data_IF_734074616982
#
_entry.id   IF_734074616982
#
_cell.length_a   1.000
_cell.length_b   1.000
_cell.length_c   1.000
_cell.angle_alpha   90.00
_cell.angle_beta   90.00
_cell.angle_gamma   90.00
#
_symmetry.space_group_name_H-M   'P 1'
#
loop_
_entity.id
_entity.type
_entity.pdbx_description
1 polymer ?
#
# COMPACT_ATOMS: atom_id res chain seq x y z
N UNK A 1 3.88 33.69 -20.91
CA UNK A 1 2.21 33.86 -20.76
C UNK A 1 1.62 33.59 -19.29
N UNK A 2 1.14 34.49 -18.37
CA UNK A 2 0.70 34.45 -17.23
C UNK A 2 -0.60 33.63 -17.26
N UNK A 3 -0.51 31.81 -17.38
CA UNK A 3 -2.06 31.10 -17.12
C UNK A 3 -1.95 31.32 -15.80
N UNK A 4 -3.17 31.98 -15.16
CA UNK A 4 -3.09 31.91 -13.60
C UNK A 4 -3.80 30.36 -13.88
N UNK A 5 -3.44 29.69 -12.71
CA UNK A 5 -4.05 28.73 -12.51
C UNK A 5 -5.62 28.84 -11.69
N UNK A 6 -6.53 28.51 -11.93
CA UNK A 6 -7.68 28.24 -10.97
C UNK A 6 -7.97 27.38 -10.12
N UNK A 7 -6.80 27.44 -8.70
CA UNK A 7 -7.00 26.95 -7.93
C UNK A 7 -8.00 25.90 -7.51
N UNK A 8 -9.01 27.08 -7.37
CA UNK A 8 -10.24 26.03 -6.57
C UNK A 8 -10.67 25.22 -7.43
N UNK A 9 -10.53 25.65 -9.10
CA UNK A 9 -11.43 24.41 -9.56
C UNK A 9 -9.95 23.20 -9.74
N UNK A 10 -8.85 23.35 -9.47
CA UNK A 10 -8.08 22.63 -9.03
C UNK A 10 -8.03 21.24 -8.19
N UNK A 11 -8.00 21.95 -7.03
CA UNK A 11 -8.61 21.39 -6.00
C UNK A 11 -9.51 20.58 -5.79
N UNK A 12 -10.61 21.21 -6.33
CA UNK A 12 -11.85 20.57 -5.92
C UNK A 12 -11.43 19.01 -7.36
N UNK A 13 -10.60 19.29 -8.93
CA UNK A 13 -10.48 18.16 -8.89
C UNK A 13 -9.79 16.96 -8.34
N UNK A 14 -8.86 17.79 -7.49
CA UNK A 14 -8.12 16.75 -7.08
C UNK A 14 -8.67 15.86 -6.02
N UNK A 15 -9.26 16.56 -4.74
CA UNK A 15 -9.97 16.20 -4.03
C UNK A 15 -11.17 14.71 -4.20
N UNK A 16 -11.85 15.09 -5.93
CA UNK A 16 -12.82 14.51 -6.09
C UNK A 16 -12.02 13.28 -7.09
N UNK A 17 -10.91 13.23 -7.53
CA UNK A 17 -10.09 12.66 -7.66
C UNK A 17 -9.69 11.36 -6.36
N UNK A 18 -9.29 11.87 -5.68
CA UNK A 18 -8.83 11.54 -4.36
C UNK A 18 -9.87 10.82 -3.61
N UNK A 19 -10.75 11.16 -3.49
CA UNK A 19 -12.28 10.50 -3.06
C UNK A 19 -12.86 9.60 -3.65
N UNK A 20 -12.96 9.39 -4.95
CA UNK A 20 -13.60 8.20 -6.11
C UNK A 20 -12.59 7.01 -6.06
N UNK A 21 -11.17 7.77 -6.60
CA UNK A 21 -9.82 6.64 -5.93
C UNK A 21 -9.66 5.69 -4.83
N UNK A 22 -10.18 6.61 -3.82
CA UNK A 22 -10.10 6.39 -1.99
C UNK A 22 -11.41 5.00 -2.09
N UNK A 23 -12.24 5.02 -3.01
CA UNK A 23 -13.21 4.65 -2.42
C UNK A 23 -13.28 3.32 -2.38
N UNK A 24 -12.75 2.38 -2.98
CA UNK A 24 -11.81 1.21 -2.47
C UNK A 24 -12.71 -0.32 -2.23
N UNK A 25 -13.99 0.16 -2.78
CA UNK A 25 -15.35 -0.63 -2.65
C UNK A 25 -14.96 -2.47 -2.39
N UNK A 26 -14.13 -3.09 -2.86
CA UNK A 26 -13.46 -4.34 -3.12
C UNK A 26 -12.74 -4.54 -2.04
N UNK A 27 -11.60 -4.12 -1.08
CA UNK A 27 -10.78 -4.18 -0.52
C UNK A 27 -10.81 -4.70 0.72
N UNK A 28 -12.21 -4.88 1.33
CA UNK A 28 -12.66 -5.60 2.48
C UNK A 28 -13.04 -6.94 2.02
N UNK A 29 -13.22 -7.33 0.28
CA UNK A 29 -13.99 -8.57 0.41
C UNK A 29 -13.35 -9.07 -0.64
N UNK A 30 -12.37 -8.95 -1.47
CA UNK A 30 -12.03 -9.23 -2.99
C UNK A 30 -11.41 -10.91 -2.56
N UNK A 31 -10.67 -11.25 -1.50
CA UNK A 31 -10.26 -12.16 -1.50
C UNK A 31 -11.14 -13.23 -1.16
N UNK A 32 -12.43 -12.75 -0.65
CA UNK A 32 -13.69 -13.88 -0.14
C UNK A 32 -14.68 -13.68 -1.25
N UNK A 33 -14.38 -12.84 -2.17
CA UNK A 33 -15.18 -12.82 -3.56
C UNK A 33 -14.51 -13.76 -4.31
N UNK A 34 -13.05 -13.75 -4.95
CA UNK A 34 -12.36 -14.64 -5.08
C UNK A 34 -12.15 -16.10 -4.73
N UNK A 35 -12.48 -16.22 -3.91
CA UNK A 35 -12.53 -17.98 -3.40
C UNK A 35 -13.99 -18.24 -3.70
N UNK A 36 -15.03 -17.50 -3.38
CA UNK A 36 -16.40 -17.78 -3.51
C UNK A 36 -16.43 -18.02 -5.17
N UNK A 37 -15.86 -17.77 -5.86
CA UNK A 37 -15.63 -17.98 -7.21
C UNK A 37 -14.67 -19.53 -7.35
N UNK A 38 -14.39 -20.02 -6.69
CA UNK A 38 -13.48 -21.18 -6.89
C UNK A 38 -11.85 -21.03 -7.07
N UNK A 39 -11.36 -19.99 -7.15
CA UNK A 39 -9.87 -19.72 -6.87
C UNK A 39 -9.26 -19.91 -5.33
N UNK A 40 -8.36 -20.90 -5.68
CA UNK A 40 -7.38 -21.09 -4.31
C UNK A 40 -6.62 -20.32 -3.62
N UNK A 41 -6.48 -20.13 -2.59
CA UNK A 41 -5.88 -18.75 -1.85
C UNK A 41 -4.26 -18.64 -2.44
N UNK A 42 -3.81 -20.14 -2.88
CA UNK A 42 -2.60 -19.90 -3.29
C UNK A 42 -2.42 -19.09 -4.74
N UNK A 43 -3.46 -18.94 -5.61
CA UNK A 43 -3.48 -18.43 -6.94
C UNK A 43 -3.86 -16.73 -6.77
N UNK A 44 -4.82 -16.72 -5.77
CA UNK A 44 -5.16 -14.71 -5.36
C UNK A 44 -3.60 -14.88 -4.50
N UNK A 45 -2.39 -15.19 -3.51
CA UNK A 45 -1.32 -15.08 -3.25
C UNK A 45 -0.70 -14.83 -4.55
N UNK A 46 -0.31 -15.70 -5.25
CA UNK A 46 -0.11 -15.50 -6.78
C UNK A 46 -0.57 -13.85 -7.01
N UNK A 47 -1.51 -13.74 -7.73
CA UNK A 47 -2.00 -12.25 -7.94
C UNK A 47 -1.89 -11.13 -6.99
N UNK A 48 -1.36 -11.23 -5.65
CA UNK A 48 -0.95 -10.28 -4.71
C UNK A 48 0.37 -10.49 -5.33
N UNK A 49 1.17 -11.55 -5.56
CA UNK A 49 2.48 -11.18 -6.07
C UNK A 49 3.08 -10.56 -7.12
N UNK A 50 2.43 -10.61 -8.42
CA UNK A 50 2.10 -9.91 -9.49
C UNK A 50 1.67 -9.15 -9.23
N UNK A 51 1.20 -7.96 -8.40
CA UNK A 51 1.06 -6.85 -7.74
C UNK A 51 2.18 -6.22 -7.53
N UNK A 52 2.72 -7.24 -6.51
CA UNK A 52 4.32 -6.28 -5.89
C UNK A 52 5.32 -6.45 -6.97
N UNK A 53 5.62 -7.47 -8.22
CA UNK A 53 5.79 -7.35 -9.10
C UNK A 53 6.08 -6.14 -9.82
N UNK A 54 4.87 -6.37 -10.39
CA UNK A 54 4.71 -4.28 -11.33
C UNK A 54 4.90 -3.26 -10.18
N UNK A 55 4.60 -3.45 -9.05
CA UNK A 55 5.02 -1.72 -8.29
C UNK A 55 5.79 -1.66 -8.04
N UNK A 56 7.14 -2.77 -7.50
CA UNK A 56 8.46 -3.11 -7.64
C UNK A 56 9.31 -2.09 -8.97
N UNK A 57 8.45 -2.85 -10.09
CA UNK A 57 9.09 -2.46 -11.51
C UNK A 57 9.18 -1.26 -12.06
N UNK A 58 7.46 -0.58 -11.72
CA UNK A 58 6.83 0.66 -12.26
C UNK A 58 6.65 1.66 -11.11
N UNK A 59 7.64 1.56 -9.89
CA UNK A 59 7.53 2.54 -8.92
C UNK A 59 8.27 3.80 -10.04
N UNK A 60 9.93 4.06 -10.42
CA UNK A 60 10.66 4.91 -10.64
C UNK A 60 9.81 5.03 -12.32
N UNK A 61 9.85 4.48 -13.11
CA UNK A 61 8.89 4.96 -14.39
C UNK A 61 7.77 5.21 -14.55
N UNK A 62 6.91 5.25 -13.23
CA UNK A 62 6.03 6.14 -13.36
C UNK A 62 6.41 7.38 -12.55
N UNK A 63 7.22 7.79 -11.61
CA UNK A 63 7.66 9.02 -10.88
C UNK A 63 8.23 9.70 -12.66
N UNK A 64 8.92 8.99 -13.27
CA UNK A 64 9.84 9.46 -14.58
C UNK A 64 8.46 9.68 -15.42
N UNK A 65 7.71 8.95 -15.52
CA UNK A 65 6.83 9.26 -16.75
C UNK A 65 5.95 10.26 -16.31
N UNK A 66 5.83 11.04 -15.19
CA UNK A 66 4.86 11.92 -14.61
C UNK A 66 5.71 13.07 -14.88
N UNK A 67 7.06 13.21 -14.77
CA UNK A 67 8.33 14.19 -15.53
C UNK A 67 8.15 14.47 -16.70
N UNK A 68 7.98 13.40 -17.69
CA UNK A 68 8.64 13.51 -19.42
C UNK A 68 7.19 13.94 -19.71
N UNK A 69 6.07 13.26 -19.52
CA UNK A 69 4.83 13.10 -20.27
C UNK A 69 3.93 14.62 -19.90
N UNK A 70 3.74 14.28 -18.10
CA UNK A 70 2.90 15.34 -17.11
C UNK A 70 2.57 14.44 -16.37
N UNK A 71 2.44 15.40 -15.63
CA UNK A 71 1.77 14.64 -13.97
C UNK A 71 0.26 14.52 -14.57
N UNK A 72 -0.89 15.78 -15.07
CA UNK A 72 -1.97 15.21 -15.46
C UNK A 72 -2.39 14.20 -16.44
N UNK A 73 -1.44 14.03 -17.30
CA UNK A 73 -1.61 12.48 -18.33
C UNK A 73 -1.29 11.29 -18.09
N UNK A 74 -0.28 11.74 -16.00
CA UNK A 74 0.40 10.05 -15.66
C UNK A 74 -0.97 10.12 -14.59
N UNK A 75 -1.89 11.16 -14.01
CA UNK A 75 -2.88 10.55 -13.12
C UNK A 75 -4.29 10.35 -13.99
N UNK A 76 -4.45 10.91 -15.11
CA UNK A 76 -5.34 10.34 -16.08
C UNK A 76 -4.96 9.15 -16.88
N UNK A 77 -4.06 8.05 -17.21
CA UNK A 77 -3.47 7.07 -17.27
C UNK A 77 -3.48 6.31 -16.24
N UNK A 78 -3.20 6.74 -14.82
CA UNK A 78 -3.58 5.64 -13.74
C UNK A 78 -5.11 5.68 -13.55
N UNK A 79 -6.06 6.61 -13.52
CA UNK A 79 -7.40 6.32 -13.59
C UNK A 79 -8.04 5.63 -15.14
N UNK A 80 -7.45 5.12 -15.94
CA UNK A 80 -7.87 4.38 -17.16
C UNK A 80 -7.26 2.90 -16.73
N UNK A 81 -5.88 3.18 -16.03
CA UNK A 81 -5.90 1.55 -15.57
C UNK A 81 -6.35 1.37 -14.49
N UNK A 82 -6.91 1.87 -13.51
CA UNK A 82 -7.96 1.89 -12.62
C UNK A 82 -9.62 0.78 -13.04
N UNK A 83 -9.80 1.81 -13.89
CA UNK A 83 -11.02 1.04 -14.63
C UNK A 83 -10.81 -0.30 -15.30
N UNK A 84 -9.70 -0.53 -16.08
CA UNK A 84 -9.22 -1.29 -16.84
C UNK A 84 -9.41 -2.56 -15.76
N UNK A 85 -8.30 -2.69 -14.87
CA UNK A 85 -8.47 -3.41 -13.84
C UNK A 85 -9.34 -3.84 -13.37
N UNK A 86 -10.80 -2.86 -13.09
CA UNK A 86 -12.42 -3.46 -12.31
C UNK A 86 -12.82 -3.94 -13.43
N UNK A 87 -12.95 -3.44 -14.79
CA UNK A 87 -13.76 -4.39 -15.72
C UNK A 87 -13.11 -5.83 -15.59
N UNK A 88 -11.68 -6.21 -16.04
CA UNK A 88 -10.97 -7.36 -16.08
C UNK A 88 -11.49 -7.95 -14.84
N UNK A 89 -11.75 -7.45 -13.87
CA UNK A 89 -11.29 -8.20 -12.40
C UNK A 89 -13.34 -8.51 -12.47
N UNK A 90 -14.34 -7.95 -13.17
CA UNK A 90 -16.00 -8.37 -13.03
C UNK A 90 -16.11 -9.81 -13.99
N UNK A 91 -15.08 -9.51 -14.78
CA UNK A 91 -14.96 -10.70 -15.58
C UNK A 91 -14.49 -11.98 -15.60
N UNK A 92 -13.24 -11.64 -14.56
CA UNK A 92 -12.45 -12.73 -14.78
C UNK A 92 -13.06 -14.34 -14.53
N UNK A 93 -12.43 -14.95 -14.95
CA UNK A 93 -12.71 -16.10 -15.34
C UNK A 93 -11.74 -17.57 -14.73
N UNK A 94 -10.12 -17.26 -14.79
CA UNK A 94 -8.92 -17.53 -15.21
C UNK A 94 -7.97 -16.61 -14.12
N UNK A 95 -7.10 -17.29 -13.98
CA UNK A 95 -5.59 -16.97 -12.99
C UNK A 95 -5.36 -15.83 -13.84
N UNK A 96 -5.22 -15.99 -14.87
CA UNK A 96 -4.50 -15.27 -15.66
C UNK A 96 -4.92 -13.87 -16.03
N UNK A 97 -5.88 -13.33 -16.18
CA UNK A 97 -6.98 -12.48 -16.15
C UNK A 97 -7.02 -11.69 -14.78
N UNK A 98 -6.55 -12.46 -13.84
CA UNK A 98 -6.37 -11.85 -12.17
C UNK A 98 -5.11 -11.23 -12.27
N UNK A 99 -4.31 -11.59 -12.21
CA UNK A 99 -3.14 -11.79 -12.00
C UNK A 99 -2.66 -10.47 -13.50
N UNK A 100 -3.26 -10.37 -14.91
CA UNK A 100 -2.89 -9.49 -15.61
C UNK A 100 -3.97 -8.24 -14.80
N UNK A 101 -4.92 -7.96 -14.30
CA UNK A 101 -5.78 -7.50 -13.78
C UNK A 101 -5.13 -6.58 -12.33
N UNK A 102 -4.33 -7.27 -11.47
CA UNK A 102 -3.83 -7.13 -10.39
C UNK A 102 -2.32 -6.27 -10.60
N UNK A 103 -1.74 -6.88 -11.97
CA UNK A 103 -1.13 -5.50 -12.98
C UNK A 103 -1.10 -4.09 -13.25
N UNK A 104 -2.63 -4.10 -13.58
CA UNK A 104 -2.83 -2.96 -14.32
C UNK A 104 -3.75 -1.90 -12.58
N UNK A 105 -3.48 -2.85 -12.08
CA UNK A 105 -4.18 -2.18 -10.52
C UNK A 105 -2.38 -1.77 -9.92
N UNK A 106 -1.64 -2.20 -9.84
CA UNK A 106 -0.13 -1.86 -9.65
C UNK A 106 0.42 -0.78 -10.31
N UNK A 107 0.00 -0.92 -11.49
CA UNK A 107 0.40 0.63 -11.88
C UNK A 107 -0.24 1.76 -11.61
N UNK A 108 -1.74 1.47 -11.98
CA UNK A 108 -2.22 2.65 -11.54
C UNK A 108 -2.12 3.62 -10.16
N UNK A 109 -1.68 2.37 -9.13
CA UNK A 109 -1.30 2.82 -7.77
C UNK A 109 0.10 3.61 -7.83
N UNK A 110 1.28 3.41 -8.65
CA UNK A 110 2.57 3.63 -8.88
C UNK A 110 2.33 5.31 -9.85
N UNK A 111 0.93 5.17 -10.52
CA UNK A 111 0.81 6.62 -11.32
C UNK A 111 0.48 6.66 -10.24
N UNK A 112 -0.55 7.14 -9.51
CA UNK A 112 -1.16 7.96 -8.21
C UNK A 112 -0.01 8.56 -6.74
N UNK A 113 0.80 7.75 -7.20
CA UNK A 113 1.85 7.39 -5.75
C UNK A 113 3.04 8.62 -6.37
N UNK A 114 3.03 9.75 -5.52
CA UNK A 114 3.99 11.27 -5.66
C UNK A 114 3.49 11.90 -6.59
N UNK A 115 2.74 11.45 -8.02
CA UNK A 115 2.21 12.48 -8.85
C UNK A 115 1.24 13.50 -8.40
N UNK A 116 0.51 12.89 -7.62
CA UNK A 116 -0.84 13.79 -7.10
C UNK A 116 -0.33 14.83 -6.42
N UNK A 117 0.75 14.40 -5.46
CA UNK A 117 1.52 15.04 -4.51
C UNK A 117 2.38 16.26 -5.23
N UNK A 118 3.06 15.48 -6.11
CA UNK A 118 3.84 16.68 -7.15
C UNK A 118 2.66 17.65 -7.76
N UNK A 119 2.08 17.56 -8.02
CA UNK A 119 1.07 17.82 -8.69
C UNK A 119 0.37 19.46 -7.84
N UNK A 120 0.16 18.82 -6.72
CA UNK A 120 -0.78 19.23 -6.14
C UNK A 120 0.55 21.16 -5.55
N UNK A 121 1.92 20.62 -5.15
CA UNK A 121 2.80 21.03 -4.87
C UNK A 121 3.30 22.72 -5.91
N UNK A 122 3.03 22.20 -7.25
CA UNK A 122 3.80 22.87 -8.52
C UNK A 122 2.60 23.85 -8.37
N UNK A 123 1.33 23.48 -8.56
CA UNK A 123 -0.20 24.20 -8.96
C UNK A 123 0.22 25.49 -7.59
N UNK A 124 0.20 25.14 -6.40
CA UNK A 124 0.73 25.88 -5.28
C UNK A 124 1.79 26.88 -5.75
N UNK A 125 3.08 26.58 -5.68
CA UNK A 125 3.82 26.94 -6.38
C UNK A 125 3.99 28.22 -7.34
N UNK A 126 2.99 27.82 -9.25
CA UNK A 126 2.50 28.39 -9.81
C UNK A 126 1.92 29.20 -9.37
N UNK A 127 1.15 29.62 -8.64
CA UNK A 127 0.42 30.78 -7.93
C UNK A 127 0.99 31.40 -6.69
N UNK A 128 2.33 30.89 -6.39
CA UNK A 128 3.16 31.80 -5.28
C UNK A 128 2.50 31.11 -3.39
N UNK A 129 1.77 30.43 -3.77
CA UNK A 129 0.97 29.80 -2.45
C UNK A 129 1.30 28.73 -1.42
N UNK A 130 2.91 28.37 -1.47
CA UNK A 130 3.10 27.26 -1.51
C UNK A 130 3.53 27.03 -0.07
N UNK A 131 2.99 28.14 1.32
CA UNK A 131 3.10 28.09 2.41
C UNK A 131 1.40 26.88 2.73
N UNK A 132 0.41 27.05 1.98
CA UNK A 132 -0.94 26.54 1.90
C UNK A 132 -0.58 24.73 1.94
N UNK A 133 0.64 24.67 1.39
CA UNK A 133 1.07 23.37 1.29
C UNK A 133 0.76 22.16 1.83
N UNK A 134 1.32 22.49 3.29
CA UNK A 134 0.45 21.44 4.44
C UNK A 134 -0.87 21.40 4.61
N UNK A 135 -1.85 22.17 4.48
CA UNK A 135 -3.36 21.98 4.78
C UNK A 135 -3.86 21.61 3.96
N UNK A 136 -3.63 21.74 2.06
CA UNK A 136 -4.15 21.01 1.39
C UNK A 136 -3.86 20.06 1.23
N UNK A 137 -2.76 19.49 1.27
CA UNK A 137 -2.34 18.06 0.98
C UNK A 137 -2.63 17.04 2.47
N UNK A 138 -2.98 17.71 3.79
CA UNK A 138 -3.74 17.08 5.07
C UNK A 138 -4.86 16.77 4.27
N UNK A 139 -5.94 18.23 3.57
CA UNK A 139 -7.07 17.67 3.29
C UNK A 139 -7.51 16.65 2.85
N UNK A 140 -6.41 16.71 1.44
CA UNK A 140 -6.65 15.31 1.04
C UNK A 140 -6.55 14.10 0.70
N UNK A 141 -5.15 14.04 2.03
CA UNK A 141 -4.98 12.47 2.83
C UNK A 141 -6.52 12.29 3.43
N UNK A 142 -7.42 13.13 4.27
CA UNK A 142 -8.30 13.01 5.36
C UNK A 142 -9.18 12.36 4.17
N UNK A 143 -9.92 13.19 3.24
CA UNK A 143 -10.85 12.58 2.18
C UNK A 143 -10.34 11.06 1.77
N UNK A 144 -9.17 10.67 1.11
CA UNK A 144 -8.90 9.95 0.98
C UNK A 144 -9.14 8.70 2.02
N UNK A 145 -8.56 8.97 3.31
CA UNK A 145 -9.03 7.85 4.30
C UNK A 145 -10.58 7.98 4.65
N UNK A 146 -11.39 8.55 4.67
CA UNK A 146 -12.74 8.68 4.68
C UNK A 146 -13.29 8.32 3.94
N UNK A 147 -12.88 8.62 2.22
CA UNK A 147 -13.57 7.81 0.98
C UNK A 147 -13.62 5.92 1.36
N UNK A 148 -11.80 5.93 1.79
CA UNK A 148 -11.70 4.58 1.83
C UNK A 148 -12.68 3.75 3.35
N UNK A 149 -12.62 4.22 4.62
CA UNK A 149 -13.44 3.92 5.59
C UNK A 149 -14.67 3.84 5.09
N UNK A 150 -15.59 4.61 4.23
CA UNK A 150 -16.78 4.35 3.90
C UNK A 150 -16.84 3.45 2.50
N UNK A 151 -15.67 3.04 1.95
CA UNK A 151 -15.76 2.44 0.77
C UNK A 151 -15.92 0.90 1.42
N UNK A 152 -14.82 0.65 2.53
CA UNK A 152 -15.27 -0.40 3.20
C UNK A 152 -16.36 -0.75 3.55
N UNK A 153 -17.35 -0.46 4.06
CA UNK A 153 -18.66 -0.58 4.38
C UNK A 153 -20.06 -0.98 2.97
N UNK A 154 -18.85 -0.92 1.92
CA UNK A 154 -19.75 -1.24 0.98
C UNK A 154 -20.15 -2.68 0.74
N UNK A 155 -19.12 -3.59 1.65
CA UNK A 155 -19.42 -5.07 1.64
C UNK A 155 -21.16 -5.79 2.46
N UNK A 156 -21.51 -4.72 3.01
CA UNK A 156 -23.18 -4.78 3.48
C UNK A 156 -24.45 -4.62 2.11
N UNK A 157 -22.76 -4.15 1.29
CA UNK A 157 -23.89 -4.43 -0.36
C UNK A 157 -24.08 -5.76 -0.79
N UNK A 158 -23.02 -6.61 -0.19
CA UNK A 158 -22.39 -7.95 -1.28
C UNK A 158 -23.79 -8.65 -1.67
N UNK A 159 -24.80 -8.87 -0.50
CA UNK A 159 -26.39 -9.48 -1.15
C UNK A 159 -26.88 -8.97 -2.35
N UNK A 160 -26.55 -7.44 -2.60
CA UNK A 160 -27.16 -7.17 -3.67
C UNK A 160 -26.40 -6.72 -5.65
N UNK A 161 -24.74 -6.83 -4.49
CA UNK A 161 -24.02 -6.13 -5.77
C UNK A 161 -23.41 -7.83 -6.53
N UNK A 162 -23.14 -8.47 -5.60
CA UNK A 162 -22.59 -9.50 -6.20
C UNK A 162 -21.17 -9.18 -6.63
N UNK A 163 -20.20 -10.35 -7.18
CA UNK A 163 -18.45 -9.80 -7.35
C UNK A 163 -18.97 -9.11 -8.72
N UNK A 164 -19.36 -9.16 -9.59
CA UNK A 164 -18.80 -8.39 -10.71
C UNK A 164 -19.65 -6.80 -10.16
N UNK A 165 -20.88 -7.21 -9.80
CA UNK A 165 -21.24 -5.64 -9.66
C UNK A 165 -20.41 -4.73 -8.52
N UNK A 166 -19.60 -5.60 -7.64
CA UNK A 166 -18.67 -4.85 -6.91
C UNK A 166 -17.58 -4.00 -7.69
N UNK A 167 -16.89 -4.76 -8.84
CA UNK A 167 -16.14 -4.26 -9.62
C UNK A 167 -16.23 -3.29 -10.46
N UNK A 168 -17.69 -3.94 -11.35
CA UNK A 168 -18.76 -2.34 -11.92
C UNK A 168 -18.65 -1.06 -11.52
N UNK A 169 -19.19 -1.65 -9.83
CA UNK A 169 -19.23 -0.11 -9.08
C UNK A 169 -17.80 0.86 -8.71
N UNK A 170 -16.51 -0.37 -8.54
CA UNK A 170 -15.42 0.63 -8.63
C UNK A 170 -14.97 1.24 -10.05
N UNK A 171 -15.23 0.07 -11.25
CA UNK A 171 -15.15 0.65 -12.60
C UNK A 171 -15.68 2.06 -12.26
N UNK A 172 -17.16 2.69 -12.19
CA UNK A 172 -17.51 3.47 -12.79
C UNK A 172 -16.86 4.96 -11.50
N UNK A 173 -16.19 4.54 -10.47
CA UNK A 173 -15.49 5.48 -9.13
C UNK A 173 -14.33 5.71 -10.46
N UNK A 174 -13.38 4.77 -10.81
CA UNK A 174 -12.46 4.94 -11.53
C UNK A 174 -12.23 5.27 -12.71
N UNK A 175 -13.58 5.74 -13.14
CA UNK A 175 -13.98 6.47 -14.34
C UNK A 175 -14.24 7.90 -13.60
N UNK A 176 -14.97 8.39 -13.07
CA UNK A 176 -14.83 9.35 -12.59
C UNK A 176 -13.16 10.28 -11.73
N UNK A 177 -12.63 9.33 -10.83
CA UNK A 177 -11.42 10.26 -10.94
C UNK A 177 -10.65 10.15 -11.90
N UNK A 178 -10.94 9.76 -13.43
CA UNK A 178 -10.19 9.58 -14.38
C UNK A 178 -10.93 10.84 -15.47
N UNK A 179 -11.64 11.01 -14.89
CA UNK A 179 -12.71 12.49 -15.93
C UNK A 179 -12.47 13.72 -14.88
N UNK A 180 -12.49 13.22 -13.53
CA UNK A 180 -12.08 14.45 -12.43
C UNK A 180 -10.15 14.48 -12.77
N UNK A 181 -9.46 14.33 -13.12
CA UNK A 181 -8.42 14.34 -13.95
C UNK A 181 -7.78 14.91 -14.72
N UNK A 182 -9.03 14.67 -16.35
CA UNK A 182 -8.64 15.33 -17.14
C UNK A 182 -9.38 16.78 -17.36
N UNK A 183 -9.56 17.10 -16.17
CA UNK A 183 -10.67 18.94 -16.32
C UNK A 183 -8.53 19.15 -15.24
N UNK A 184 -8.43 18.58 -14.43
CA UNK A 184 -7.05 19.16 -14.15
C UNK A 184 -5.98 20.04 -15.53
N UNK A 185 -5.69 21.22 -14.73
CA UNK A 185 -4.39 22.21 -15.29
C UNK A 185 -3.12 21.21 -15.29
N UNK A 186 -2.14 21.20 -16.22
CA UNK A 186 -1.05 20.91 -15.85
C UNK A 186 -0.09 22.38 -15.29
N UNK A 187 0.36 22.30 -14.27
CA UNK A 187 1.80 23.21 -13.76
C UNK A 187 2.61 23.31 -14.72
N UNK A 188 3.17 24.28 -14.73
CA UNK A 188 4.74 24.73 -15.65
C UNK A 188 5.50 25.55 -14.42
N UNK A 189 6.38 25.09 -13.98
CA UNK A 189 7.38 25.69 -12.85
C UNK A 189 8.58 25.95 -13.13
N UNK A 190 9.02 24.96 -14.13
CA UNK A 190 10.16 24.89 -14.50
C UNK A 190 10.62 24.96 -16.48
N UNK A 191 11.54 25.37 -16.50
CA UNK A 191 11.92 25.47 -17.87
C UNK A 191 12.45 23.82 -18.68
N UNK A 192 12.56 22.70 -17.99
CA UNK A 192 12.33 21.66 -18.55
C UNK A 192 10.87 21.01 -19.15
N UNK A 193 9.80 21.44 -17.89
CA UNK A 193 8.30 21.41 -17.93
C UNK A 193 7.92 21.87 -19.01
N UNK A 194 8.00 23.36 -19.48
CA UNK A 194 7.95 23.64 -20.37
C UNK A 194 8.41 22.92 -21.73
N UNK A 195 9.63 22.62 -21.79
CA UNK A 195 10.64 22.14 -23.10
C UNK A 195 10.12 20.25 -23.09
N UNK A 196 8.89 20.09 -22.95
CA UNK A 196 8.91 18.20 -22.54
C UNK A 196 9.23 17.17 -24.11
N UNK A 197 9.14 18.41 -24.86
CA UNK A 197 9.18 17.38 -26.16
C UNK A 197 10.55 16.76 -26.33
N UNK A 198 11.61 16.90 -25.48
CA UNK A 198 12.68 16.27 -26.10
C UNK A 198 13.45 15.49 -25.03
N UNK A 199 12.99 14.47 -24.21
CA UNK A 199 13.62 13.14 -23.19
C UNK A 199 12.92 12.65 -23.71
N UNK A 200 13.83 11.27 -24.38
CA UNK A 200 13.51 9.72 -24.90
C UNK A 200 13.40 9.01 -23.76
N UNK A 201 12.24 8.23 -23.93
CA UNK A 201 12.00 7.40 -23.23
C UNK A 201 13.25 6.31 -22.98
N UNK A 202 14.28 6.18 -23.94
CA UNK A 202 15.66 5.50 -23.82
C UNK A 202 16.37 5.61 -22.40
N UNK A 203 15.94 6.83 -22.14
CA UNK A 203 16.72 6.89 -20.41
C UNK A 203 16.47 6.18 -19.42
N UNK A 204 14.87 5.42 -19.52
CA UNK A 204 14.30 5.48 -18.17
C UNK A 204 14.91 3.55 -17.84
N UNK A 205 15.89 2.73 -18.50
CA UNK A 205 16.41 1.55 -18.00
C UNK A 205 17.85 2.38 -17.38
N UNK A 206 18.58 3.13 -17.56
CA UNK A 206 19.60 3.37 -17.11
C UNK A 206 19.44 4.05 -15.95
N UNK A 207 18.34 5.23 -15.85
CA UNK A 207 18.07 5.51 -14.52
C UNK A 207 17.64 4.51 -13.47
N UNK A 208 16.85 3.91 -14.14
CA UNK A 208 16.07 2.73 -13.04
C UNK A 208 17.65 1.65 -12.45
N UNK A 209 18.35 1.29 -13.11
CA UNK A 209 19.74 1.11 -12.96
C UNK A 209 20.15 1.68 -11.99
N UNK A 210 20.26 3.00 -12.34
CA UNK A 210 21.24 4.13 -11.58
C UNK A 210 20.75 4.17 -10.08
N UNK A 211 19.01 4.16 -9.63
CA UNK A 211 18.34 4.23 -8.75
C UNK A 211 18.97 3.00 -7.90
N UNK A 212 18.66 1.50 -8.28
CA UNK A 212 19.29 0.52 -8.05
C UNK A 212 20.49 0.35 -7.02
N UNK A 213 21.19 0.96 -8.59
CA UNK A 213 23.18 1.17 -8.03
C UNK A 213 23.00 2.12 -6.52
N UNK A 214 22.18 3.13 -6.79
CA UNK A 214 22.11 4.38 -5.51
C UNK A 214 21.49 3.77 -4.23
N UNK A 215 20.82 2.43 -4.33
CA UNK A 215 20.35 1.76 -3.30
C UNK A 215 20.84 0.97 -2.89
N UNK A 216 21.57 -0.01 -3.48
CA UNK A 216 22.37 -0.70 -2.96
C UNK A 216 23.87 0.04 -2.38
N UNK A 217 24.18 1.35 -2.86
CA UNK A 217 25.35 2.14 -2.63
C UNK A 217 24.75 2.99 -0.83
N UNK A 218 23.75 3.10 -0.95
CA UNK A 218 22.71 3.49 0.58
C UNK A 218 22.98 2.32 1.85
N UNK A 219 22.54 1.03 1.10
CA UNK A 219 22.74 0.08 1.99
C UNK A 219 24.03 -0.36 2.51
N UNK A 220 25.14 -0.45 1.84
CA UNK A 220 26.15 -0.87 2.16
C UNK A 220 27.04 0.58 2.49
N UNK A 221 26.75 1.65 2.70
CA UNK A 221 27.77 2.66 3.67
C UNK A 221 26.80 3.04 4.63
N UNK A 222 25.86 2.45 5.05
CA UNK A 222 24.41 2.56 6.12
C UNK A 222 24.24 1.89 6.43
N UNK A 223 24.66 0.69 6.95
CA UNK A 223 24.17 -1.01 7.14
C UNK A 223 23.07 -0.97 8.48
N UNK A 224 22.94 0.69 9.35
CA UNK A 224 21.96 0.68 10.02
C UNK A 224 20.71 0.65 9.27
N UNK A 225 20.68 1.99 8.50
CA UNK A 225 19.49 1.57 7.37
C UNK A 225 19.15 0.80 6.52
N UNK A 226 19.70 -0.38 6.40
CA UNK A 226 19.60 -1.62 6.18
C UNK A 226 18.64 -2.56 7.10
N UNK A 227 19.10 -2.70 8.33
CA UNK A 227 18.97 -3.33 9.08
C UNK A 227 17.04 -2.53 9.53
N UNK A 228 17.16 -1.66 9.55
CA UNK A 228 15.92 -1.05 9.41
C UNK A 228 14.94 -1.11 8.46
N UNK A 229 15.17 -1.08 7.30
CA UNK A 229 14.25 -1.50 6.33
C UNK A 229 14.04 -3.14 6.44
N UNK A 230 14.87 -3.77 6.84
CA UNK A 230 14.55 -5.14 6.51
C UNK A 230 13.84 -5.87 7.52
N UNK A 231 13.81 -4.55 8.81
CA UNK A 231 13.14 -5.19 9.69
C UNK A 231 11.68 -4.89 10.09
N UNK A 232 11.36 -3.23 9.42
CA UNK A 232 10.03 -2.96 8.71
C UNK A 232 9.59 -3.53 7.83
N UNK A 233 10.27 -4.08 7.36
CA UNK A 233 9.40 -5.07 6.13
C UNK A 233 8.85 -6.54 6.51
N UNK A 234 9.54 -6.75 7.54
CA UNK A 234 9.20 -8.00 8.25
C UNK A 234 8.12 -8.15 8.66
N UNK A 235 7.98 -7.00 9.92
CA UNK A 235 6.85 -6.39 10.75
C UNK A 235 5.32 -6.52 9.43
N UNK A 236 5.72 -5.51 8.60
CA UNK A 236 4.59 -5.13 7.50
C UNK A 236 4.28 -6.22 6.88
N UNK A 237 4.70 -6.96 6.31
CA UNK A 237 4.03 -8.21 5.31
C UNK A 237 3.21 -8.77 6.39
N UNK A 238 3.56 -9.39 7.60
CA UNK A 238 2.04 -9.80 8.56
C UNK A 238 1.24 -9.06 8.64
N UNK A 239 1.47 -8.01 8.86
CA UNK A 239 0.25 -6.71 8.94
C UNK A 239 -0.22 -6.82 7.43
N UNK A 240 0.13 -6.63 6.93
CA UNK A 240 -1.23 -7.09 5.12
C UNK A 240 -1.54 -8.44 4.82
N UNK A 241 -0.61 -9.56 5.14
CA UNK A 241 -1.35 -10.88 5.08
C UNK A 241 -2.40 -11.39 5.74
N UNK A 242 -2.28 -10.71 7.44
CA UNK A 242 -3.71 -10.77 7.84
C UNK A 242 -5.15 -10.14 7.60
N UNK A 243 -4.62 -9.13 7.15
CA UNK A 243 -5.98 -8.08 6.46
C UNK A 243 -6.24 -9.01 5.16
N UNK A 244 -5.47 -9.28 4.32
CA UNK A 244 -5.62 -10.27 3.01
C UNK A 244 -6.62 -11.49 3.20
N UNK A 245 -6.18 -12.51 3.92
CA UNK A 245 -6.40 -13.86 4.45
C UNK A 245 -7.41 -13.94 5.50
N UNK A 246 -7.97 -12.88 6.46
CA UNK A 246 -8.89 -12.74 7.46
C UNK A 246 -10.19 -12.62 6.96
N UNK A 247 -10.51 -12.19 5.90
CA UNK A 247 -11.37 -12.18 5.13
C UNK A 247 -11.87 -13.35 5.16
N UNK A 248 -11.18 -14.15 4.01
CA UNK A 248 -11.31 -15.86 3.68
C UNK A 248 -11.62 -16.63 5.30
N UNK A 249 -10.87 -16.49 6.42
CA UNK A 249 -10.78 -17.01 7.29
C UNK A 249 -12.23 -17.10 8.12
N UNK A 250 -12.72 -15.85 7.90
CA UNK A 250 -13.96 -15.78 8.56
C UNK A 250 -14.82 -15.89 7.97
N UNK A 251 -15.12 -15.84 6.44
CA UNK A 251 -16.25 -16.91 5.76
C UNK A 251 -16.06 -18.13 5.72
N UNK A 252 -15.01 -19.09 6.65
CA UNK A 252 -14.55 -20.05 6.56
C UNK A 252 -15.23 -20.36 8.06
N UNK A 253 -15.31 -19.62 8.92
CA UNK A 253 -15.69 -19.69 10.67
C UNK A 253 -17.11 -19.23 10.21
N UNK A 254 -17.81 -19.19 9.51
CA UNK A 254 -18.98 -19.28 9.06
C UNK A 254 -19.73 -16.88 9.54
N UNK A 255 -18.37 -16.34 9.57
CA UNK A 255 -19.03 -14.82 9.66
C UNK A 255 -19.91 -14.28 8.42
N UNK A 256 -20.45 -13.63 8.66
CA UNK A 256 -21.70 -12.74 7.30
C UNK A 256 -20.57 -12.23 6.66
N UNK A 257 -20.45 -12.38 5.20
CA UNK A 257 -20.10 -11.28 4.13
C UNK A 257 -20.22 -9.92 3.94
N UNK A 258 -21.05 -9.42 4.91
CA UNK A 258 -21.66 -8.25 4.76
C UNK A 258 -20.62 -7.71 5.98
N UNK A 259 -20.30 -8.08 6.91
CA UNK A 259 -19.79 -7.92 8.39
C UNK A 259 -17.98 -8.12 8.33
N UNK A 260 -17.65 -7.80 6.59
CA UNK A 260 -16.18 -8.23 6.53
C UNK A 260 -15.67 -6.80 6.62
N UNK A 261 -16.87 -5.72 6.76
CA UNK A 261 -16.02 -4.31 7.02
C UNK A 261 -15.70 -3.87 8.02
N UNK A 262 -16.34 -5.07 9.03
CA UNK A 262 -15.85 -3.88 10.73
C UNK A 262 -14.53 -4.87 10.93
N UNK A 263 -13.84 -5.81 10.68
CA UNK A 263 -12.28 -6.30 10.93
C UNK A 263 -11.60 -4.72 10.56
N UNK A 264 -11.77 -4.47 9.19
CA UNK A 264 -11.30 -3.46 8.87
C UNK A 264 -11.11 -2.04 9.47
N UNK A 265 -12.62 -2.02 9.80
CA UNK A 265 -12.59 -0.14 10.99
C UNK A 265 -12.16 -0.55 12.17
N UNK A 266 -12.17 -1.68 12.49
CA UNK A 266 -11.57 -1.92 14.15
C UNK A 266 -9.82 -2.17 13.96
N UNK A 267 -9.36 -2.60 12.76
CA UNK A 267 -7.94 -2.61 12.31
C UNK A 267 -7.84 -1.04 12.30
N UNK A 268 -8.16 -0.28 11.64
CA UNK A 268 -7.95 1.31 11.97
C UNK A 268 -8.05 2.11 12.82
N UNK A 269 -8.91 1.69 13.81
CA UNK A 269 -9.03 2.09 15.10
C UNK A 269 -7.67 1.57 15.89
N UNK A 270 -7.08 0.19 15.78
CA UNK A 270 -5.91 -0.65 16.15
C UNK A 270 -4.67 0.81 15.60
N UNK A 271 -5.02 1.10 14.77
CA UNK A 271 -3.68 2.30 13.97
C UNK A 271 -3.62 3.61 15.02
N UNK A 272 -4.49 3.82 14.97
CA UNK A 272 -4.65 4.57 15.46
C UNK A 272 -4.35 5.12 16.85
N UNK A 273 -4.51 3.96 17.91
CA UNK A 273 -4.14 3.24 19.37
C UNK A 273 -2.89 2.96 19.18
N UNK A 274 -2.25 2.08 18.32
CA UNK A 274 -0.62 1.95 18.28
C UNK A 274 -0.17 3.24 17.76
N UNK A 275 -0.46 3.93 17.03
CA UNK A 275 0.46 5.38 16.87
C UNK A 275 0.43 6.26 18.01
N UNK A 276 -0.63 6.39 19.33
CA UNK A 276 -0.69 6.92 20.46
C UNK A 276 0.26 6.06 21.77
N UNK A 277 0.38 4.70 21.18
CA UNK A 277 1.14 3.90 22.35
C UNK A 277 2.31 4.40 22.00
N UNK A 278 3.02 4.25 20.51
CA UNK A 278 3.83 4.58 19.71
C UNK A 278 4.51 5.84 20.09
N UNK A 279 4.36 6.88 20.51
CA UNK A 279 3.98 8.39 20.90
C UNK A 279 4.77 8.24 22.72
N UNK A 280 4.46 7.62 23.25
CA UNK A 280 4.62 6.97 24.84
C UNK A 280 5.47 6.08 24.97
N UNK A 281 6.17 5.41 23.88
CA UNK A 281 7.25 4.28 24.33
C UNK A 281 8.59 5.16 24.11
N UNK A 282 8.97 4.99 25.10
CA UNK A 282 10.70 5.75 25.25
C UNK A 282 11.41 4.66 24.43
N UNK A 283 11.92 4.36 23.19
CA UNK A 283 12.62 3.47 22.29
C UNK A 283 14.06 3.61 22.53
N UNK A 284 14.77 2.85 23.59
CA UNK A 284 16.21 2.63 24.41
C UNK A 284 16.52 1.99 22.88
N UNK A 285 16.36 0.96 22.47
CA UNK A 285 17.08 -0.01 21.71
C UNK A 285 16.04 -0.49 20.83
N UNK A 286 16.19 0.23 19.22
CA UNK A 286 15.41 -0.77 17.75
C UNK A 286 15.26 -2.44 17.76
N UNK A 287 16.62 -3.02 18.54
CA UNK A 287 16.95 -4.31 18.46
C UNK A 287 15.50 -5.25 19.49
N UNK A 288 15.90 -4.44 20.71
CA UNK A 288 14.74 -4.52 21.95
C UNK A 288 13.17 -4.13 21.31
N UNK A 289 12.77 -2.94 20.74
CA UNK A 289 11.63 -2.82 20.00
C UNK A 289 11.10 -3.64 19.27
N UNK A 290 12.16 -4.11 18.33
CA UNK A 290 11.93 -5.17 17.51
C UNK A 290 11.24 -6.27 17.75
N UNK A 291 12.18 -6.94 18.77
CA UNK A 291 12.02 -8.47 18.99
C UNK A 291 10.24 -8.40 19.67
N UNK A 292 10.23 -6.93 20.57
CA UNK A 292 9.09 -6.86 21.16
C UNK A 292 7.67 -6.76 20.36
N UNK A 293 8.09 -6.21 18.78
CA UNK A 293 7.11 -5.68 18.39
C UNK A 293 6.49 -7.67 17.29
N UNK A 294 8.24 -8.01 17.30
CA UNK A 294 7.64 -9.13 16.25
C UNK A 294 6.98 -10.00 16.97
N UNK A 295 7.41 -10.61 18.39
CA UNK A 295 6.62 -11.09 19.01
C UNK A 295 5.00 -11.25 19.04
N UNK A 296 4.46 -10.19 19.51
CA UNK A 296 3.50 -9.72 19.99
C UNK A 296 2.75 -9.61 18.43
N UNK A 297 3.12 -9.13 17.39
CA UNK A 297 3.05 -9.15 15.81
C UNK A 297 2.91 -10.90 15.08
N UNK A 298 3.52 -11.57 15.89
CA UNK A 298 3.71 -13.27 15.81
C UNK A 298 2.14 -13.77 16.51
N UNK A 299 2.13 -13.00 17.81
CA UNK A 299 1.24 -13.76 18.55
C UNK A 299 -0.38 -12.94 17.87
N UNK A 300 -0.02 -12.29 17.39
CA UNK A 300 -1.12 -11.86 16.66
C UNK A 300 -1.32 -12.25 15.47
N UNK A 301 -0.66 -12.73 14.81
CA UNK A 301 -0.77 -12.97 13.43
C UNK A 301 -1.54 -15.14 13.58
N UNK A 302 -0.76 -15.68 14.73
CA UNK A 302 -1.38 -16.90 15.38
C UNK A 302 -2.45 -16.98 16.21
N UNK A 303 -3.46 -15.49 16.35
CA UNK A 303 -4.58 -15.47 16.55
C UNK A 303 -5.65 -15.15 15.85
N UNK A 304 -5.24 -14.92 14.70
CA UNK A 304 -5.66 -14.96 13.12
C UNK A 304 -5.99 -16.42 12.64
N UNK A 305 -4.30 -17.13 12.49
CA UNK A 305 -5.00 -18.06 12.12
C UNK A 305 -5.85 -19.37 12.43
N UNK A 306 -5.30 -19.39 14.34
CA UNK A 306 -6.28 -20.47 15.02
C UNK A 306 -6.95 -19.97 15.92
N UNK A 307 -7.83 -18.88 16.07
CA UNK A 307 -8.44 -18.49 17.07
C UNK A 307 -9.90 -18.56 16.04
N UNK A 308 -10.88 -18.17 17.37
CA UNK A 308 -12.38 -18.16 16.37
C UNK A 308 -12.86 -16.50 16.06
N UNK A 309 -13.71 -16.07 15.08
CA UNK A 309 -13.34 -14.90 14.56
C UNK A 309 -13.37 -13.84 15.11
N UNK A 310 -13.88 -13.47 16.44
CA UNK A 310 -13.59 -12.49 17.50
C UNK A 310 -12.01 -12.58 17.85
N UNK A 311 -11.23 -13.77 18.10
CA UNK A 311 -9.86 -13.93 17.72
C UNK A 311 -9.16 -13.56 17.21
N UNK A 312 -9.82 -14.02 16.00
CA UNK A 312 -8.79 -13.49 14.68
C UNK A 312 -9.17 -12.21 14.63
N UNK A 313 -10.07 -10.93 14.79
CA UNK A 313 -9.79 -9.76 14.72
C UNK A 313 -9.46 -8.92 15.48
N UNK A 314 -9.48 -9.63 16.65
CA UNK A 314 -8.25 -8.92 17.86
C UNK A 314 -6.65 -9.18 17.68
N UNK A 315 -6.60 -10.35 17.11
CA UNK A 315 -5.53 -10.67 16.53
C UNK A 315 -4.69 -9.71 15.41
N UNK A 316 -5.74 -9.56 14.65
CA UNK A 316 -5.71 -8.80 13.42
C UNK A 316 -5.21 -7.34 14.05
N UNK A 317 -6.03 -6.43 15.30
CA UNK A 317 -6.21 -5.49 15.60
C UNK A 317 -4.59 -5.58 16.53
N UNK A 318 -4.47 -6.41 16.80
CA UNK A 318 -2.70 -6.20 17.61
C UNK A 318 -1.85 -6.08 16.67
N UNK A 319 -1.76 -6.88 15.71
CA UNK A 319 -0.95 -6.78 14.40
C UNK A 319 -0.62 -5.08 13.96
N UNK A 320 -2.21 -4.38 13.52
CA UNK A 320 -2.01 -3.45 12.96
C UNK A 320 -1.34 -2.36 13.82
N UNK A 321 -1.85 -2.22 14.99
CA UNK A 321 -1.66 -1.60 16.33
C UNK A 321 0.42 -1.90 16.48
N UNK A 322 0.61 -2.87 16.67
CA UNK A 322 2.10 -3.28 16.87
C UNK A 322 2.36 -2.46 15.47
N UNK A 323 2.67 -2.58 13.96
CA UNK A 323 3.03 -2.40 13.17
C UNK A 323 3.11 -0.59 13.38
N UNK A 324 2.33 0.26 13.65
CA UNK A 324 1.97 1.53 14.01
C UNK A 324 3.25 2.02 15.03
N UNK A 325 3.23 1.45 16.18
CA UNK A 325 4.03 1.30 17.56
C UNK A 325 5.78 1.42 16.36
N UNK A 326 6.24 0.42 15.84
CA UNK A 326 7.41 -0.08 15.14
C UNK A 326 7.61 1.11 14.31
N UNK A 327 7.15 1.53 13.20
CA UNK A 327 7.28 1.93 12.34
C UNK A 327 7.30 3.81 12.94
N UNK A 328 6.62 4.16 13.62
CA UNK A 328 6.92 5.34 14.33
C UNK A 328 8.53 5.69 14.80
N UNK A 329 8.83 4.52 15.32
CA UNK A 329 10.42 4.60 15.89
C UNK A 329 11.43 4.26 14.77
N UNK A 330 10.90 3.28 13.42
CA UNK A 330 11.77 3.21 12.91
C UNK A 330 12.25 4.17 11.96
N UNK A 331 10.99 5.47 11.33
CA UNK A 331 10.93 5.89 10.26
C UNK A 331 11.59 7.40 11.35
N UNK A 332 11.36 7.43 12.50
CA UNK A 332 12.82 8.76 13.29
C UNK A 332 13.89 8.15 12.89
N UNK A 333 14.43 6.93 13.96
CA UNK A 333 15.16 6.11 13.24
C UNK A 333 16.42 6.35 11.94
N UNK A 334 15.63 6.03 11.10
CA UNK A 334 16.25 6.00 9.91
C UNK A 334 16.40 7.27 9.28
N UNK A 335 15.28 8.29 9.46
CA UNK A 335 15.25 9.74 9.52
C UNK A 335 16.58 10.59 9.85
N UNK A 336 17.11 9.89 11.36
CA UNK A 336 18.41 10.48 12.10
C UNK A 336 19.83 10.48 11.59
N UNK A 337 19.41 8.75 10.63
CA UNK A 337 20.83 7.86 10.00
C UNK A 337 20.92 8.32 8.98
N UNK A 338 20.77 9.15 8.07
CA UNK A 338 20.91 9.38 6.65
C UNK A 338 20.71 10.99 6.46
N UNK A 339 21.91 11.48 5.31
CA UNK A 339 21.50 12.53 4.82
C UNK A 339 20.40 13.08 4.09
N UNK A 340 19.87 14.36 4.19
CA UNK A 340 18.85 14.57 3.60
C UNK A 340 18.40 14.64 2.19
N UNK A 341 19.64 14.50 1.43
CA UNK A 341 19.46 14.29 0.07
C UNK A 341 19.68 12.73 -0.50
N UNK A 342 19.47 12.08 0.06
CA UNK A 342 19.27 10.15 -0.04
C UNK A 342 18.06 10.00 0.92
N UNK A 343 16.99 10.77 1.56
CA UNK A 343 16.06 10.38 2.06
C UNK A 343 14.68 9.77 0.50
N UNK A 344 14.32 10.66 -0.32
CA UNK A 344 14.11 10.25 -0.60
C UNK A 344 14.47 8.47 -1.50
N UNK A 345 15.55 8.45 -1.72
CA UNK A 345 16.20 7.11 -2.41
C UNK A 345 15.89 6.06 -1.36
N UNK A 346 15.75 6.50 -0.20
CA UNK A 346 15.57 5.26 1.27
C UNK A 346 14.33 4.97 1.14
N UNK A 347 13.35 5.63 1.34
CA UNK A 347 11.69 6.12 0.94
C UNK A 347 11.38 4.79 0.09
N UNK A 348 11.88 4.84 -1.33
CA UNK A 348 11.98 3.96 -2.25
C UNK A 348 12.41 2.73 -2.15
N UNK A 349 13.18 2.27 -1.05
CA UNK A 349 14.03 1.02 -1.47
C UNK A 349 13.23 0.51 0.21
N UNK A 350 12.38 1.06 0.96
CA UNK A 350 11.80 0.16 2.03
C UNK A 350 10.42 0.15 1.42
N UNK A 351 9.79 0.76 0.38
CA UNK A 351 9.13 -0.28 -0.42
C UNK A 351 9.66 -1.19 -0.96
N UNK A 352 10.73 -0.90 -2.05
CA UNK A 352 10.95 -1.99 -2.29
C UNK A 352 11.33 -3.25 -2.02
N UNK A 353 12.11 -3.45 -0.52
CA UNK A 353 12.62 -4.19 -0.18
C UNK A 353 10.84 -5.05 0.82
N UNK A 354 9.83 -4.35 1.35
CA UNK A 354 8.80 -4.64 1.59
C UNK A 354 7.82 -5.66 0.35
N UNK A 355 7.47 -5.08 -0.49
CA UNK A 355 7.69 -5.59 -1.90
C UNK A 355 8.05 -7.14 -2.18
N UNK A 356 9.70 -7.12 -2.17
CA UNK A 356 10.60 -8.22 -2.26
C UNK A 356 10.09 -9.30 -1.22
N UNK A 357 10.06 -9.57 -0.66
CA UNK A 357 8.99 -10.04 0.95
C UNK A 357 7.78 -10.68 0.26
N UNK A 358 7.34 -9.63 0.12
CA UNK A 358 5.20 -10.28 -0.12
C UNK A 358 5.48 -11.08 -1.43
N UNK A 359 6.13 -10.90 -2.64
CA UNK A 359 6.16 -11.51 -3.54
C UNK A 359 6.38 -13.09 -3.35
N UNK A 360 7.35 -14.14 -2.68
CA UNK A 360 6.85 -15.14 -1.79
C UNK A 360 6.20 -15.50 -0.68
N UNK A 361 5.73 -14.45 0.25
CA UNK A 361 5.00 -14.49 1.43
C UNK A 361 4.05 -15.06 0.94
N UNK A 362 3.06 -13.95 0.02
CA UNK A 362 1.93 -13.82 -0.15
C UNK A 362 1.29 -15.11 -0.86
N UNK A 363 2.12 -16.44 -2.19
CA UNK A 363 1.38 -17.11 -2.40
C UNK A 363 2.41 -18.99 -1.68
N UNK A 364 2.86 -18.20 -0.52
CA UNK A 364 3.22 -19.28 0.35
C UNK A 364 2.32 -19.45 1.54
N UNK A 365 1.84 -18.13 2.25
CA UNK A 365 0.74 -18.32 3.32
C UNK A 365 -0.30 -18.97 2.25
N UNK A 366 -0.56 -18.96 1.38
CA UNK A 366 -2.03 -18.75 0.12
C UNK A 366 -1.96 -20.93 0.41
N UNK A 367 -0.92 -21.13 -0.35
CA UNK A 367 -0.20 -22.66 -0.60
C UNK A 367 -0.73 -23.58 0.89
N UNK A 368 0.45 -22.79 2.07
CA UNK A 368 -0.13 -23.71 3.30
C UNK A 368 -1.90 -23.68 3.44
N UNK A 369 -2.37 -22.55 3.47
CA UNK A 369 -3.80 -22.44 3.82
C UNK A 369 -4.60 -23.59 2.56
N UNK A 370 -4.36 -23.82 1.53
CA UNK A 370 -4.78 -24.65 0.67
C UNK A 370 -4.72 -25.87 1.01
N UNK A 371 -3.44 -26.02 1.29
CA UNK A 371 -2.87 -28.06 1.66
C UNK A 371 -3.72 -28.21 3.18
N UNK A 372 -3.89 -27.29 3.85
CA UNK A 372 -4.38 -27.64 4.71
C UNK A 372 -5.90 -27.69 4.97
N UNK A 373 -6.61 -26.77 3.97
CA UNK A 373 -7.99 -26.72 3.83
C UNK A 373 -8.46 -25.36 4.50
N UNK A 374 -7.66 -24.70 5.37
CA UNK A 374 -7.72 -23.72 5.65
C UNK A 374 -7.22 -22.22 5.59
N UNK A 375 -7.37 -20.97 5.34
CA UNK A 375 -6.77 -19.92 5.30
C UNK A 375 -6.27 -19.44 6.53
N UNK A 376 -6.46 -20.14 7.62
CA UNK A 376 -5.53 -19.62 9.23
C UNK A 376 -4.41 -20.61 9.45
N UNK A 377 -4.38 -21.90 8.38
CA UNK A 377 -2.72 -22.72 8.22
C UNK A 377 -1.54 -21.93 7.83
N UNK A 378 -1.72 -21.22 6.98
CA UNK A 378 -0.91 -20.48 6.35
C UNK A 378 -0.46 -19.48 7.06
N UNK A 379 -1.18 -18.55 7.73
CA UNK A 379 -1.14 -17.30 9.06
C UNK A 379 -0.26 -17.47 9.95
N UNK A 380 -1.06 -18.85 10.98
CA UNK A 380 -0.43 -19.71 11.45
C UNK A 380 0.62 -19.95 11.16
N UNK A 381 1.45 -20.24 10.28
CA UNK A 381 2.57 -20.61 10.39
C UNK A 381 3.55 -19.28 10.29
N UNK A 382 3.09 -18.42 9.53
CA UNK A 382 3.37 -17.16 9.32
C UNK A 382 3.54 -16.44 11.06
N UNK A 383 3.00 -16.42 11.44
CA UNK A 383 3.01 -16.04 13.22
C UNK A 383 4.33 -16.82 13.91
N UNK A 384 4.21 -17.67 13.77
CA UNK A 384 5.33 -18.90 14.19
C UNK A 384 6.79 -17.93 13.42
N UNK A 385 6.93 -18.11 12.59
CA UNK A 385 7.96 -17.71 11.91
C UNK A 385 8.34 -16.32 12.11
N UNK A 386 7.75 -15.27 12.37
CA UNK A 386 7.87 -13.95 12.69
C UNK A 386 8.28 -14.29 14.28
N UNK A 387 7.24 -14.47 15.42
CA UNK A 387 8.02 -14.92 16.56
C UNK A 387 9.35 -15.68 16.64
N UNK A 388 9.54 -16.62 15.39
CA UNK A 388 11.09 -16.62 16.11
C UNK A 388 12.22 -15.91 15.69
N UNK A 389 12.05 -15.03 14.49
CA UNK A 389 12.83 -14.01 14.17
C UNK A 389 13.03 -13.17 15.55
N UNK A 390 11.89 -12.42 16.10
CA UNK A 390 12.54 -11.74 17.80
C UNK A 390 12.68 -12.53 18.13
N UNK A 391 12.33 -13.93 18.80
CA UNK A 391 13.52 -14.45 19.49
C UNK A 391 15.03 -14.54 19.46
N UNK A 392 15.54 -14.64 17.95
CA UNK A 392 16.56 -14.80 17.40
C UNK A 392 17.42 -13.72 17.95
N UNK A 393 16.70 -12.39 17.68
CA UNK A 393 17.47 -11.09 18.39
C UNK A 393 17.48 -11.10 19.89
N UNK A 394 16.65 -11.56 20.37
CA UNK A 394 17.34 -11.07 21.89
C UNK A 394 18.16 -12.17 22.64
N UNK A 395 18.12 -13.19 22.29
CA UNK A 395 19.55 -14.22 22.23
C UNK A 395 21.13 -13.95 22.13
N UNK A 396 20.80 -12.67 21.00
CA UNK A 396 22.64 -12.16 20.61
C UNK A 396 23.16 -11.16 21.50
N UNK A 397 23.89 -11.43 22.14
CA UNK A 397 24.43 -10.48 23.18
C UNK A 397 24.80 -8.92 22.06
N UNK A 398 24.50 -7.82 22.81
CA UNK A 398 24.64 -6.41 22.57
C UNK A 398 26.10 -6.59 21.87
N UNK A 399 26.88 -6.07 20.57
CA UNK A 399 28.07 -6.19 19.94
C UNK A 399 28.40 -4.69 20.43
N UNK A 400 29.13 -4.73 21.80
CA UNK A 400 29.97 -3.30 22.43
C UNK A 400 30.44 -2.86 21.26
N UNK A 401 29.95 -1.28 20.94
CA UNK A 401 30.58 -0.45 19.78
C UNK A 401 31.10 0.19 20.82
#
# INVERSE_FOLDING_TARGET
>A
MDHKLNLKKQFACIYTSDFFSGLRITDAVWVALLAARGFSLWEIGLAESVYHIVSLFCEVPSGMAADLLGRKKTLVSGGVCMVLQSLLMAFASDLFTICFAMGLNALAMTMFSGTTTALLYDSLKQEGCEEKYIQVSANGSQISMLANAVGSMASILNQFLGYAGFYLLNAAFGGISALANLLLAEPIVTESQASREKHPLHALPEQFRQLVRDSLHVLHTCPMAGKLIASSALISVPSYLTKMFLQQRLVELGWPTELLFLPLLLGGLACVAGTEVGRRVRCRSMRRLYSACALLCGVGTLLVGAAPAWGGILGMMLVQGVLEVYLLHESQKLNDAIPSDQRATLISVDGMAYSLLMIPASPLVGAVGDAFGQAGAGLALLGGAIMLSGVALLGKKPQRS
#
